data_IF_471588225585
#
_entry.id   IF_471588225585
#
_cell.length_a   1.000
_cell.length_b   1.000
_cell.length_c   1.000
_cell.angle_alpha   90.00
_cell.angle_beta   90.00
_cell.angle_gamma   90.00
#
_symmetry.space_group_name_H-M   'P 1'
#
loop_
_entity.id
_entity.type
_entity.pdbx_description
1 polymer ?
#
# COMPACT_ATOMS: atom_id res chain seq x y z
N UNK A 1 108.65 34.50 17.77
CA UNK A 1 107.96 33.35 17.27
C UNK A 1 106.66 32.98 18.27
N UNK A 2 106.98 33.62 19.64
CA UNK A 2 105.43 33.09 20.68
C UNK A 2 104.39 34.15 20.46
N UNK A 3 104.53 35.14 20.25
CA UNK A 3 103.11 35.80 20.29
C UNK A 3 101.83 35.41 19.15
N UNK A 4 102.47 35.00 18.11
CA UNK A 4 101.46 34.20 16.55
C UNK A 4 101.22 33.17 16.97
N UNK A 5 101.93 32.36 17.75
CA UNK A 5 101.40 30.94 18.33
C UNK A 5 100.01 31.04 19.49
N UNK A 6 100.05 32.43 20.36
CA UNK A 6 99.02 32.38 21.37
C UNK A 6 97.99 32.76 21.02
N UNK A 7 97.98 33.65 19.70
CA UNK A 7 96.92 34.50 18.80
C UNK A 7 96.42 33.08 17.87
N UNK A 8 97.21 32.44 17.59
CA UNK A 8 96.58 30.80 16.78
C UNK A 8 95.99 30.10 17.93
N UNK A 9 96.75 29.74 19.39
CA UNK A 9 95.72 29.06 20.40
C UNK A 9 94.56 29.57 20.67
N UNK A 10 94.64 31.21 20.84
CA UNK A 10 92.93 31.95 21.43
C UNK A 10 91.64 31.61 20.09
N UNK A 11 92.27 32.05 18.95
CA UNK A 11 91.65 31.84 17.69
C UNK A 11 91.18 30.43 17.44
N UNK A 12 91.69 29.55 17.77
CA UNK A 12 90.99 27.98 17.53
C UNK A 12 90.22 27.15 19.10
N UNK A 13 90.64 28.02 20.11
CA UNK A 13 89.69 27.75 21.28
C UNK A 13 88.43 28.47 21.23
N UNK A 14 88.67 30.11 20.37
CA UNK A 14 87.18 30.49 19.96
C UNK A 14 86.75 29.66 18.75
N UNK A 15 87.03 29.17 18.29
CA UNK A 15 86.49 28.47 17.07
C UNK A 15 85.97 27.05 17.75
N UNK A 16 85.91 26.39 18.57
CA UNK A 16 86.28 25.08 19.27
C UNK A 16 84.68 25.31 19.88
N UNK A 17 85.15 26.48 21.14
CA UNK A 17 84.12 26.97 21.52
C UNK A 17 82.41 27.36 20.69
N UNK A 18 82.75 28.30 19.80
CA UNK A 18 81.59 28.71 18.84
C UNK A 18 81.18 27.22 17.98
N UNK A 19 82.03 26.56 17.72
CA UNK A 19 81.37 25.15 17.29
C UNK A 19 80.48 24.21 18.27
N UNK A 20 81.20 24.67 19.30
CA UNK A 20 80.07 23.70 20.47
C UNK A 20 78.42 24.45 20.97
N UNK A 21 78.86 25.82 21.05
CA UNK A 21 77.51 26.77 21.29
C UNK A 21 76.71 26.36 19.76
N UNK A 22 77.61 26.17 18.83
CA UNK A 22 76.19 25.80 17.68
C UNK A 22 75.49 24.31 17.64
N UNK A 23 76.16 23.53 18.26
CA UNK A 23 75.84 22.08 18.15
C UNK A 23 74.53 22.30 19.56
N UNK A 24 74.97 22.81 21.04
CA UNK A 24 73.88 23.21 21.38
C UNK A 24 72.67 23.72 21.04
N UNK A 25 72.69 24.73 19.95
CA UNK A 25 71.26 25.59 19.67
C UNK A 25 71.22 24.78 18.62
N UNK A 26 71.76 24.06 17.71
CA UNK A 26 70.61 22.74 16.94
C UNK A 26 70.20 21.72 17.64
N UNK A 27 70.26 21.41 19.22
CA UNK A 27 70.16 20.37 19.77
C UNK A 27 68.10 21.12 20.33
N UNK A 28 68.53 22.51 20.69
CA UNK A 28 67.40 22.82 21.40
C UNK A 28 66.28 22.97 20.45
N UNK A 29 66.62 23.55 18.93
CA UNK A 29 65.52 23.78 17.86
C UNK A 29 65.32 22.19 17.44
N UNK A 30 65.81 21.10 17.46
CA UNK A 30 65.07 19.84 17.18
C UNK A 30 64.53 19.45 18.34
N UNK A 31 64.75 19.54 19.80
CA UNK A 31 63.95 18.80 20.57
C UNK A 31 62.44 20.05 20.61
N UNK A 32 62.75 21.20 20.11
CA UNK A 32 61.39 22.28 19.78
C UNK A 32 60.43 21.57 18.93
N UNK A 33 61.04 21.09 17.84
CA UNK A 33 60.43 20.79 16.56
C UNK A 33 59.41 19.57 16.89
N UNK A 34 60.32 18.90 17.89
CA UNK A 34 59.82 17.59 18.17
C UNK A 34 58.48 17.53 19.30
N UNK A 35 58.94 18.53 20.14
CA UNK A 35 57.58 18.63 21.00
C UNK A 35 56.40 19.52 20.08
N UNK A 36 56.87 20.21 19.49
CA UNK A 36 55.42 20.94 18.65
C UNK A 36 54.66 20.13 17.98
N UNK A 37 55.47 18.87 17.46
CA UNK A 37 54.77 17.73 15.81
C UNK A 37 54.14 16.82 17.33
N UNK A 38 54.74 16.56 18.24
CA UNK A 38 53.83 15.88 19.45
C UNK A 38 52.48 15.99 20.41
N UNK A 39 52.75 17.43 20.00
CA UNK A 39 51.53 18.34 20.77
C UNK A 39 50.67 18.45 19.48
N UNK A 40 50.68 18.57 17.94
CA UNK A 40 49.78 18.79 16.92
C UNK A 40 49.23 17.00 16.92
N UNK A 41 50.06 16.44 16.80
CA UNK A 41 49.72 14.78 16.76
C UNK A 41 48.21 14.72 18.07
N UNK A 42 48.74 15.10 19.11
CA UNK A 42 47.56 14.57 19.91
C UNK A 42 46.25 15.65 19.77
N UNK A 43 46.49 16.79 19.84
CA UNK A 43 45.58 17.36 19.31
C UNK A 43 45.02 16.81 17.92
N UNK A 44 45.40 16.30 17.35
CA UNK A 44 44.85 15.75 16.20
C UNK A 44 44.05 14.39 16.54
N UNK A 45 44.71 13.58 17.49
CA UNK A 45 44.36 12.39 18.08
C UNK A 45 42.96 12.79 18.72
N UNK A 46 42.89 14.01 19.51
CA UNK A 46 41.61 14.30 20.71
C UNK A 46 40.82 14.97 19.76
N UNK A 47 40.85 15.59 18.32
CA UNK A 47 39.31 15.89 17.36
C UNK A 47 39.53 14.70 17.07
N UNK A 48 39.98 14.01 16.56
CA UNK A 48 38.92 12.54 16.00
C UNK A 48 38.71 12.15 16.67
N UNK A 49 38.80 11.94 17.97
CA UNK A 49 37.84 10.97 18.95
C UNK A 49 36.86 12.01 19.95
N UNK A 50 36.90 13.44 19.40
CA UNK A 50 35.52 14.15 19.59
C UNK A 50 34.52 13.98 18.43
N UNK A 51 34.98 14.21 17.48
CA UNK A 51 34.20 13.70 16.38
C UNK A 51 33.84 12.62 16.27
N UNK A 52 34.44 11.40 16.70
CA UNK A 52 33.45 10.18 16.71
C UNK A 52 32.60 9.86 17.71
N UNK A 53 32.81 10.39 18.76
CA UNK A 53 31.86 11.03 20.37
C UNK A 53 30.64 11.52 19.82
N UNK A 54 30.75 12.68 19.02
CA UNK A 54 29.83 13.34 18.38
C UNK A 54 28.97 12.18 17.24
N UNK A 55 29.49 11.78 16.40
CA UNK A 55 28.92 10.51 15.90
C UNK A 55 27.95 9.78 16.42
N UNK A 56 28.42 9.34 17.43
CA UNK A 56 27.99 7.87 18.24
C UNK A 56 27.56 8.54 19.29
N UNK A 57 26.98 9.80 19.75
CA UNK A 57 25.72 10.78 20.44
C UNK A 57 24.74 10.81 19.77
N UNK A 58 25.11 11.27 18.10
CA UNK A 58 23.58 11.13 17.17
C UNK A 58 23.52 10.25 16.77
N UNK A 59 23.89 8.92 16.37
CA UNK A 59 23.47 7.95 15.70
C UNK A 59 22.72 7.08 17.49
N UNK A 60 22.91 7.27 18.72
CA UNK A 60 22.98 6.93 19.59
C UNK A 60 21.30 7.65 20.02
N UNK A 61 21.03 9.43 19.55
CA UNK A 61 19.79 9.88 20.14
C UNK A 61 18.74 9.23 18.25
N UNK A 62 19.03 9.47 17.67
CA UNK A 62 18.85 9.13 16.27
C UNK A 62 17.61 7.68 16.83
N UNK A 63 18.47 6.47 16.89
CA UNK A 63 17.59 5.16 17.42
C UNK A 63 17.38 5.25 18.63
N UNK A 64 17.51 6.57 19.70
CA UNK A 64 16.45 6.39 21.13
C UNK A 64 15.04 7.64 19.93
N UNK A 65 15.64 8.09 19.33
CA UNK A 65 13.66 8.52 18.52
C UNK A 65 13.60 7.34 17.93
N UNK A 66 13.73 6.53 17.12
CA UNK A 66 13.47 5.41 15.95
C UNK A 66 12.88 4.67 16.84
N UNK A 67 13.19 4.05 17.81
CA UNK A 67 12.53 3.32 19.62
C UNK A 67 11.25 4.03 19.73
N UNK A 68 11.50 5.19 20.04
CA UNK A 68 10.20 5.88 20.72
C UNK A 68 8.79 5.89 20.18
N UNK A 69 9.19 6.39 18.83
CA UNK A 69 8.39 6.11 17.12
C UNK A 69 7.99 4.86 16.98
N UNK A 70 8.71 3.55 16.97
CA UNK A 70 8.38 2.47 17.23
C UNK A 70 7.06 1.60 18.27
N UNK A 71 8.04 2.21 19.54
CA UNK A 71 6.98 2.01 20.76
C UNK A 71 5.27 2.69 20.51
N UNK A 72 5.13 4.11 20.36
CA UNK A 72 4.33 4.74 20.27
C UNK A 72 3.37 4.11 18.89
N UNK A 73 3.92 3.33 18.20
CA UNK A 73 3.42 3.24 16.53
C UNK A 73 2.33 1.81 16.93
N UNK A 74 3.18 1.15 17.75
CA UNK A 74 2.97 -0.37 18.31
C UNK A 74 2.01 0.19 19.25
N UNK A 75 1.61 0.80 20.37
CA UNK A 75 0.71 1.35 20.98
C UNK A 75 0.00 1.43 20.71
N UNK A 76 -0.44 2.29 19.59
CA UNK A 76 -1.60 2.53 18.54
C UNK A 76 -2.28 1.53 17.99
N UNK A 77 -0.93 0.57 17.66
CA UNK A 77 -1.69 -0.69 16.40
C UNK A 77 -2.02 -1.47 17.55
N UNK A 78 -1.78 -1.80 19.00
CA UNK A 78 -2.59 -2.43 19.97
C UNK A 78 -3.86 -1.59 20.57
N UNK A 79 -4.16 -0.23 20.60
CA UNK A 79 -5.32 0.42 20.80
C UNK A 79 -6.73 0.05 19.74
N UNK A 80 -5.72 -0.08 18.34
CA UNK A 80 -6.70 -0.51 16.72
C UNK A 80 -6.98 -1.67 17.12
N UNK A 81 -6.74 -2.42 16.97
CA UNK A 81 -6.65 -4.14 17.47
C UNK A 81 -7.50 -4.24 18.15
N UNK A 82 -7.27 -3.81 19.72
CA UNK A 82 -8.18 -4.12 20.83
C UNK A 82 -10.13 -3.32 20.24
N UNK A 83 -9.88 -1.88 19.60
CA UNK A 83 -10.89 -1.22 19.42
C UNK A 83 -12.08 -2.31 18.42
N UNK A 84 -10.81 -3.07 17.07
CA UNK A 84 -11.47 -3.53 16.61
C UNK A 84 -12.10 -5.38 17.17
N UNK A 85 -11.63 -6.02 18.15
CA UNK A 85 -12.30 -6.91 18.51
C UNK A 85 -13.42 -6.14 19.46
N UNK A 86 -13.28 -5.12 20.32
CA UNK A 86 -14.51 -4.46 21.31
C UNK A 86 -15.42 -4.73 19.85
N UNK A 87 -15.30 -4.19 18.74
CA UNK A 87 -16.44 -3.48 17.67
C UNK A 87 -16.59 -5.04 17.09
N UNK A 88 -16.37 -6.22 17.19
CA UNK A 88 -16.77 -7.21 17.09
C UNK A 88 -17.34 -8.36 18.03
N UNK A 89 -18.18 -7.81 19.67
CA UNK A 89 -18.24 -7.96 20.77
C UNK A 89 -16.96 -9.23 21.49
N UNK A 90 -15.84 -8.91 20.93
CA UNK A 90 -14.81 -9.89 21.83
C UNK A 90 -14.29 -8.64 22.78
N UNK A 91 -13.75 -8.99 24.41
CA UNK A 91 -13.19 -8.60 25.01
C UNK A 91 -13.92 -7.29 25.42
N UNK A 92 -15.56 -7.22 26.16
CA UNK A 92 -15.52 -6.14 26.73
C UNK A 92 -15.52 -6.24 27.86
N UNK A 93 -15.10 -7.02 28.53
CA UNK A 93 -15.10 -6.48 30.08
C UNK A 93 -13.74 -5.62 30.26
N UNK A 94 -14.27 -4.71 30.96
CA UNK A 94 -12.84 -3.38 31.28
C UNK A 94 -14.14 -2.72 30.77
N UNK A 95 -15.24 -2.34 29.61
CA UNK A 95 -15.59 -1.49 29.38
C UNK A 95 -16.18 -0.72 30.17
N UNK A 96 -16.77 0.59 30.51
CA UNK A 96 -17.80 1.01 31.51
C UNK A 96 -19.02 1.19 30.59
N UNK A 97 -20.41 1.63 31.14
CA UNK A 97 -21.30 1.95 30.24
C UNK A 97 -21.23 2.81 29.33
N UNK A 98 -20.85 3.64 29.49
CA UNK A 98 -20.61 5.37 28.57
C UNK A 98 -19.83 4.52 27.22
N UNK A 99 -18.70 3.89 27.40
CA UNK A 99 -17.61 3.44 26.94
C UNK A 99 -19.05 2.14 25.75
N UNK A 100 -19.52 1.06 26.55
CA UNK A 100 -20.41 0.30 25.67
C UNK A 100 -21.47 1.37 24.97
N UNK A 101 -21.65 2.17 25.78
CA UNK A 101 -23.04 3.19 25.02
C UNK A 101 -22.43 3.80 23.04
N UNK A 102 -21.27 4.05 23.74
CA UNK A 102 -20.58 5.23 22.70
C UNK A 102 -20.12 3.83 21.42
N UNK A 103 -19.77 2.61 21.62
CA UNK A 103 -19.29 1.30 20.91
C UNK A 103 -20.64 0.55 19.95
N UNK A 104 -22.05 0.88 20.97
CA UNK A 104 -23.10 0.79 20.24
C UNK A 104 -23.90 1.40 19.59
N UNK A 105 -23.37 2.89 19.31
CA UNK A 105 -24.05 3.78 18.96
C UNK A 105 -22.97 3.67 17.08
N UNK A 106 -22.03 3.32 17.47
CA UNK A 106 -20.98 3.10 16.67
C UNK A 106 -21.10 2.51 15.78
N UNK A 107 -21.55 0.97 15.74
CA UNK A 107 -21.95 -0.22 15.44
C UNK A 107 -23.65 0.05 14.41
N UNK A 108 -24.58 0.72 15.92
CA UNK A 108 -25.45 1.10 14.82
C UNK A 108 -25.39 1.97 13.72
N UNK A 109 -25.11 3.43 13.92
CA UNK A 109 -24.33 3.80 12.66
C UNK A 109 -23.92 3.44 11.43
N UNK A 110 -22.93 2.76 12.04
CA UNK A 110 -22.33 1.86 10.42
C UNK A 110 -23.13 0.70 9.89
N UNK A 111 -24.04 0.13 10.91
CA UNK A 111 -24.89 -0.63 10.14
C UNK A 111 -26.04 -0.20 9.74
N UNK A 112 -26.48 1.18 10.01
CA UNK A 112 -27.35 2.02 9.41
C UNK A 112 -27.03 2.28 8.14
N UNK A 113 -25.71 2.85 7.80
CA UNK A 113 -25.16 3.32 6.76
C UNK A 113 -25.00 2.28 5.56
N UNK A 114 -24.85 1.21 6.41
CA UNK A 114 -24.71 -0.04 5.16
C UNK A 114 -26.00 -0.75 4.76
N UNK A 115 -27.18 -0.49 5.52
CA UNK A 115 -28.51 -0.99 5.13
C UNK A 115 -28.95 0.16 4.25
N UNK A 116 -28.70 1.30 4.23
CA UNK A 116 -29.11 2.23 3.57
C UNK A 116 -28.53 2.19 1.99
N UNK A 117 -27.15 2.04 2.11
CA UNK A 117 -26.32 1.75 0.73
C UNK A 117 -26.61 0.53 -0.21
N UNK A 118 -26.92 -0.43 0.76
CA UNK A 118 -27.40 -1.98 0.18
C UNK A 118 -28.58 -1.73 -0.05
N UNK A 119 -29.47 -0.87 0.31
CA UNK A 119 -31.31 -0.91 -0.03
C UNK A 119 -31.35 -0.16 -1.41
N UNK A 120 -30.29 1.19 -1.31
CA UNK A 120 -30.24 2.33 -2.76
C UNK A 120 -29.50 0.88 -3.94
N UNK A 121 -28.78 0.25 -3.68
CA UNK A 121 -28.69 -0.41 -4.99
C UNK A 121 -29.54 -1.56 -5.26
N UNK A 122 -30.14 -2.01 -4.45
CA UNK A 122 -30.79 -2.97 -4.75
C UNK A 122 -32.15 -2.30 -5.51
N UNK A 123 -32.53 -1.10 -4.95
CA UNK A 123 -33.94 -0.31 -5.84
C UNK A 123 -33.32 0.28 -7.13
N UNK A 124 -31.95 0.56 -7.33
CA UNK A 124 -31.53 0.98 -8.76
C UNK A 124 -31.50 -0.35 -9.47
N UNK A 125 -31.20 -1.30 -8.67
CA UNK A 125 -31.22 -2.74 -9.66
C UNK A 125 -32.37 -2.88 -10.22
N UNK A 126 -33.61 -2.86 -9.49
CA UNK A 126 -34.74 -4.03 -9.82
C UNK A 126 -35.46 -2.26 -10.68
N UNK A 127 -35.39 -1.01 -10.49
CA UNK A 127 -35.57 -0.20 -11.42
C UNK A 127 -35.09 -0.19 -12.57
N UNK A 128 -33.72 -0.57 -12.73
CA UNK A 128 -33.00 -1.18 -13.81
C UNK A 128 -33.51 -2.14 -14.81
N UNK A 129 -34.17 -2.97 -14.24
CA UNK A 129 -34.43 -4.78 -14.73
C UNK A 129 -35.90 -4.00 -14.93
N UNK A 130 -36.65 -3.42 -14.14
CA UNK A 130 -37.75 -3.25 -14.80
C UNK A 130 -38.17 -2.29 -16.29
N UNK A 131 -37.31 -1.08 -16.21
CA UNK A 131 -37.14 -0.59 -17.61
C UNK A 131 -36.72 -1.53 -18.80
N UNK A 132 -35.66 -2.52 -18.90
CA UNK A 132 -35.39 -3.22 -19.36
C UNK A 132 -36.49 -4.44 -19.49
N UNK A 133 -37.41 -4.89 -18.94
CA UNK A 133 -38.48 -5.47 -19.01
C UNK A 133 -39.37 -4.84 -20.05
N UNK A 134 -39.58 -3.59 -19.58
CA UNK A 134 -40.59 -2.69 -20.41
C UNK A 134 -40.08 -2.60 -22.14
N UNK A 135 -39.22 -1.88 -21.88
CA UNK A 135 -38.07 -2.17 -23.46
C UNK A 135 -38.55 -3.18 -24.36
N UNK A 136 -38.16 -4.22 -23.83
CA UNK A 136 -38.23 -5.51 -24.44
C UNK A 136 -40.00 -6.02 -24.73
N UNK A 137 -40.94 -5.81 -23.80
CA UNK A 137 -42.33 -6.42 -24.28
C UNK A 137 -42.55 -5.11 -25.12
N UNK A 138 -42.19 -3.77 -25.20
CA UNK A 138 -42.57 -2.83 -26.35
C UNK A 138 -42.04 -3.23 -27.62
N UNK A 139 -40.98 -4.27 -28.05
CA UNK A 139 -40.45 -4.38 -28.78
C UNK A 139 -40.75 -5.71 -29.26
N UNK A 140 -41.05 -6.86 -28.49
CA UNK A 140 -41.98 -8.07 -28.56
C UNK A 140 -43.58 -7.82 -29.46
N UNK A 141 -43.70 -6.57 -28.82
CA UNK A 141 -45.36 -6.32 -29.54
C UNK A 141 -45.13 -5.03 -30.86
N UNK A 142 -44.39 -4.29 -31.14
CA UNK A 142 -44.11 -3.93 -32.25
C UNK A 142 -43.57 -5.40 -33.35
N UNK A 143 -42.63 -6.24 -33.29
CA UNK A 143 -42.78 -7.28 -33.97
C UNK A 143 -43.72 -7.68 -34.30
N UNK A 144 -44.38 -8.15 -32.94
CA UNK A 144 -46.18 -8.99 -33.40
C UNK A 144 -46.65 -8.33 -34.12
N UNK A 145 -46.49 -7.02 -34.24
CA UNK A 145 -47.69 -6.14 -35.12
C UNK A 145 -47.34 -5.95 -36.56
N UNK A 146 -45.95 -5.85 -36.83
CA UNK A 146 -45.23 -6.03 -38.02
C UNK A 146 -45.31 -7.47 -38.68
N UNK A 147 -45.26 -8.80 -38.26
CA UNK A 147 -45.70 -10.09 -38.46
C UNK A 147 -47.33 -10.04 -38.81
N UNK A 148 -47.83 -9.18 -38.47
CA UNK A 148 -49.48 -9.39 -38.70
C UNK A 148 -49.97 -7.97 -40.14
N UNK A 149 -49.03 -7.09 -40.26
CA UNK A 149 -48.84 -6.19 -41.19
C UNK A 149 -48.60 -7.16 -42.28
N UNK A 150 -47.38 -7.71 -42.33
CA UNK A 150 -46.25 -8.83 -43.17
C UNK A 150 -47.49 -9.84 -43.59
N UNK A 151 -48.36 -11.14 -42.71
CA UNK A 151 -49.21 -11.66 -43.48
C UNK A 151 -50.45 -11.04 -44.34
N UNK A 152 -50.67 -9.91 -43.42
CA UNK A 152 -52.10 -9.10 -44.46
C UNK A 152 -51.72 -8.94 -45.93
N UNK A 153 -50.49 -8.45 -46.03
CA UNK A 153 -50.12 -8.25 -47.77
C UNK A 153 -49.58 -9.38 -48.70
N UNK A 154 -48.98 -10.12 -47.62
CA UNK A 154 -49.05 -12.02 -48.31
C UNK A 154 -50.15 -12.27 -48.95
N UNK A 155 -51.36 -11.92 -48.15
CA UNK A 155 -52.82 -12.86 -48.77
C UNK A 155 -53.25 -12.04 -50.05
N UNK A 156 -52.47 -9.91 -49.76
CA UNK A 156 -53.47 -9.59 -50.88
C UNK A 156 -52.59 -10.20 -52.58
N UNK A 157 -51.56 -10.83 -52.41
CA UNK A 157 -50.61 -11.22 -53.66
C UNK A 157 -50.88 -12.59 -53.99
N UNK A 158 -51.73 -13.55 -53.49
CA UNK A 158 -52.65 -14.71 -53.47
C UNK A 158 -53.63 -14.90 -54.42
N UNK A 159 -54.51 -13.59 -53.97
CA UNK A 159 -55.66 -13.14 -54.57
C UNK A 159 -55.41 -13.07 -56.23
N UNK A 160 -54.72 -13.00 -56.88
CA UNK A 160 -54.36 -12.29 -58.35
C UNK A 160 -53.78 -13.68 -59.13
N UNK A 161 -53.69 -15.51 -58.03
CA UNK A 161 -53.54 -16.56 -58.99
C UNK A 161 -54.45 -17.28 -58.75
N UNK A 162 -55.32 -17.30 -59.49
CA UNK A 162 -56.86 -18.54 -59.71
C UNK A 162 -56.25 -19.65 -60.39
N UNK A 163 -55.77 -20.77 -60.23
CA UNK A 163 -56.52 -21.51 -60.55
C UNK A 163 -55.19 -22.41 -61.35
N UNK A 164 -54.80 -24.01 -60.18
CA UNK A 164 -54.92 -25.44 -60.25
C UNK A 164 -55.27 -26.20 -58.87
N UNK A 165 -56.23 -27.01 -59.41
CA UNK A 165 -56.90 -27.51 -58.26
C UNK A 165 -55.67 -28.74 -58.49
N UNK A 166 -55.69 -29.31 -56.93
CA UNK A 166 -55.95 -30.57 -56.73
C UNK A 166 -56.01 -31.18 -55.19
N UNK A 167 -56.89 -31.92 -54.53
CA UNK A 167 -57.04 -32.43 -53.16
C UNK A 167 -56.26 -33.07 -52.46
N UNK A 168 -55.89 -32.64 -51.27
CA UNK A 168 -55.16 -33.57 -50.57
C UNK A 168 -55.28 -33.69 -48.74
N UNK A 169 -56.56 -34.12 -48.35
CA UNK A 169 -56.11 -34.71 -46.99
C UNK A 169 -55.99 -33.66 -45.49
N UNK A 170 -56.90 -33.39 -45.20
CA UNK A 170 -57.38 -34.64 -43.78
C UNK A 170 -56.93 -34.53 -42.51
N UNK A 171 -57.65 -34.09 -41.81
CA UNK A 171 -56.83 -34.22 -40.30
C UNK A 171 -55.40 -35.19 -39.68
N UNK A 172 -55.11 -34.56 -38.58
CA UNK A 172 -54.65 -35.05 -37.81
C UNK A 172 -53.90 -34.27 -36.46
N UNK A 173 -54.75 -33.75 -35.52
CA UNK A 173 -54.58 -33.22 -34.25
C UNK A 173 -53.56 -34.37 -33.67
N UNK A 174 -52.53 -34.59 -32.69
CA UNK A 174 -51.76 -35.15 -31.56
C UNK A 174 -51.13 -34.42 -30.83
N UNK A 175 -51.34 -34.07 -29.73
CA UNK A 175 -51.16 -33.63 -28.27
C UNK A 175 -50.42 -34.14 -27.48
N UNK A 176 -49.14 -34.16 -27.99
CA UNK A 176 -48.44 -35.10 -27.42
C UNK A 176 -47.93 -34.59 -26.19
N UNK A 177 -48.84 -35.35 -24.95
CA UNK A 177 -48.86 -35.46 -23.58
C UNK A 177 -47.21 -34.47 -23.04
N UNK A 178 -47.59 -33.95 -22.06
CA UNK A 178 -46.50 -33.88 -20.77
C UNK A 178 -45.87 -34.82 -20.27
N UNK A 179 -44.76 -34.99 -20.14
CA UNK A 179 -44.21 -36.01 -19.19
C UNK A 179 -43.46 -35.74 -18.32
N UNK A 180 -43.44 -35.58 -17.15
CA UNK A 180 -43.03 -34.97 -15.80
C UNK A 180 -42.36 -36.04 -15.58
N UNK A 181 -41.22 -36.47 -15.91
CA UNK A 181 -40.21 -37.14 -14.97
C UNK A 181 -39.03 -36.41 -15.52
N UNK A 182 -38.17 -35.51 -14.63
CA UNK A 182 -36.72 -35.84 -13.82
C UNK A 182 -36.87 -36.43 -12.56
N UNK A 183 -35.61 -37.96 -12.40
CA UNK A 183 -34.76 -37.12 -12.06
C UNK A 183 -33.33 -37.42 -12.34
N UNK A 184 -32.33 -37.06 -12.66
CA UNK A 184 -30.74 -36.91 -12.55
C UNK A 184 -29.62 -36.24 -12.21
N UNK A 185 -29.57 -35.38 -11.13
CA UNK A 185 -28.45 -35.09 -10.89
C UNK A 185 -27.59 -34.87 -11.90
N UNK A 186 -27.38 -33.40 -12.07
CA UNK A 186 -26.17 -32.59 -12.72
C UNK A 186 -25.15 -32.02 -11.55
N UNK A 187 -24.24 -31.94 -11.25
CA UNK A 187 -23.39 -31.14 -10.25
C UNK A 187 -23.14 -30.05 -10.48
N UNK A 188 -24.12 -28.85 -10.78
CA UNK A 188 -23.51 -27.98 -11.53
C UNK A 188 -23.22 -26.82 -10.15
N UNK A 189 -22.82 -26.90 -9.21
CA UNK A 189 -21.77 -25.90 -8.45
C UNK A 189 -21.43 -24.97 -9.10
N UNK A 190 -22.46 -23.79 -8.64
CA UNK A 190 -22.83 -22.35 -8.73
C UNK A 190 -21.94 -21.99 -7.69
N UNK A 191 -20.97 -21.30 -7.72
CA UNK A 191 -19.65 -20.97 -7.14
C UNK A 191 -20.24 -19.46 -6.92
N UNK A 192 -21.13 -19.07 -6.17
CA UNK A 192 -21.38 -17.50 -5.96
C UNK A 192 -19.99 -17.61 -4.76
N UNK A 193 -19.08 -16.81 -5.95
CA UNK A 193 -17.79 -16.61 -4.50
C UNK A 193 -17.66 -15.06 -4.79
N UNK A 194 -18.26 -14.11 -3.90
CA UNK A 194 -17.83 -12.78 -3.89
C UNK A 194 -16.71 -12.56 -3.74
N UNK A 195 -15.60 -11.88 -4.74
CA UNK A 195 -14.34 -11.97 -4.38
C UNK A 195 -14.64 -10.22 -4.41
N UNK A 196 -13.84 -9.93 -3.67
CA UNK A 196 -13.63 -8.52 -2.48
C UNK A 196 -12.52 -8.59 -2.97
N UNK A 197 -12.58 -7.51 -3.84
CA UNK A 197 -11.65 -6.36 -4.63
C UNK A 197 -10.39 -6.12 -3.47
N UNK A 198 -9.27 -6.65 -2.62
CA UNK A 198 -8.41 -6.22 -2.19
C UNK A 198 -7.31 -6.12 -3.25
N UNK A 199 -7.63 -4.92 -3.42
CA UNK A 199 -5.90 -4.12 -4.43
C UNK A 199 -5.40 -4.04 -3.10
N UNK A 200 -3.92 -5.10 -3.15
CA UNK A 200 -3.30 -4.80 -2.42
C UNK A 200 -2.34 -3.71 -2.55
N UNK A 201 -2.07 -2.54 -2.06
CA UNK A 201 -1.35 -1.89 -2.23
C UNK A 201 0.41 -2.15 -1.82
N UNK A 202 0.76 -2.13 -3.39
CA UNK A 202 2.56 -2.74 -3.52
C UNK A 202 3.17 -1.29 -3.08
#
# INVERSE_FOLDING_TARGET
MHSKVNSHCKKEKKNVMMQEVKVDVAIVEEEEEQELTSMEELLERHNQHSDNIGKLVHSSLELQIENSNYVRLSEKFAEKSQQLRNMKGEELQGLDIEELHKLEKSLEAGLSHVLETKGERIVEEITSLQRKGDQLAKEIEQMRQQMMEMSKSQKHVVADSENMVYEGLSSDSVTSLCSFVSPTHDDDSSDTSLRLGLSLFR
#
